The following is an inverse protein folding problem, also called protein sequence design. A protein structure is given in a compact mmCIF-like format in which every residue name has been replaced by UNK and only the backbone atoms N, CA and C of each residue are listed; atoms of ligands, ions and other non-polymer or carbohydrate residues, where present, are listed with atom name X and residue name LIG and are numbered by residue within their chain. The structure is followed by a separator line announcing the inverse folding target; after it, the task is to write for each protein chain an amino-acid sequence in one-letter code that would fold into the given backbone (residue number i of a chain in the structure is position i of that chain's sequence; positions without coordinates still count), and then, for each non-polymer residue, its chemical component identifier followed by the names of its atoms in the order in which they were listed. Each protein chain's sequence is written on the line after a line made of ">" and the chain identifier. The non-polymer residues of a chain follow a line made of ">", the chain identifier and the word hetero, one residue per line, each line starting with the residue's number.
data_IF_599291705172
#
_entry.id   IF_599291705172
#
_cell.length_a   1.000
_cell.length_b   1.000
_cell.length_c   1.000
_cell.angle_alpha   90.00
_cell.angle_beta   90.00
_cell.angle_gamma   90.00
#
_symmetry.space_group_name_H-M   'P 1'
#
loop_
_entity.id
_entity.type
_entity.pdbx_description
1 polymer ?
#
# COMPACT_ATOMS: atom_id res chain seq x y z
N UNK A 1 11.61 5.58 34.33
CA UNK A 1 10.27 5.30 33.71
C UNK A 1 10.26 4.68 32.42
N UNK A 2 10.22 3.39 32.24
CA UNK A 2 10.90 2.60 31.00
C UNK A 2 9.25 2.88 29.99
N UNK A 3 9.90 3.70 29.15
CA UNK A 3 8.81 3.84 27.75
C UNK A 3 8.60 2.96 27.43
N UNK A 4 7.67 2.19 27.27
CA UNK A 4 7.07 1.26 26.55
C UNK A 4 7.02 1.36 25.02
N UNK A 5 7.68 1.23 23.83
CA UNK A 5 7.24 2.03 22.47
C UNK A 5 5.89 0.96 22.23
N UNK A 6 4.99 1.73 22.39
CA UNK A 6 3.86 1.23 21.10
C UNK A 6 3.67 0.23 20.23
N UNK A 7 3.56 -0.65 19.79
CA UNK A 7 3.61 -1.52 18.77
C UNK A 7 2.80 -0.86 17.45
N UNK A 8 3.20 -0.39 16.77
CA UNK A 8 2.55 0.39 15.34
C UNK A 8 1.84 -0.41 14.19
N UNK A 9 0.58 -0.56 13.89
CA UNK A 9 0.42 -1.05 12.22
C UNK A 9 1.44 -0.71 10.88
N UNK A 10 1.81 -2.05 10.41
CA UNK A 10 2.59 -1.62 9.17
C UNK A 10 2.17 -2.56 8.29
N UNK A 11 1.77 -1.40 6.84
CA UNK A 11 1.32 -2.23 5.81
C UNK A 11 2.60 -2.34 4.97
N UNK A 12 2.46 -3.57 4.46
CA UNK A 12 3.37 -3.95 3.41
C UNK A 12 2.75 -4.81 2.18
N UNK A 13 3.43 -3.90 0.65
CA UNK A 13 2.93 -4.15 -0.35
C UNK A 13 4.23 -4.69 -1.34
N UNK A 14 4.01 -6.49 -1.20
CA UNK A 14 4.80 -6.46 -3.02
C UNK A 14 4.37 -6.13 -3.68
N UNK A 15 4.91 -5.10 -4.71
CA UNK A 15 4.82 -4.47 -6.03
C UNK A 15 5.76 -5.17 -7.03
N UNK A 16 5.10 -5.62 -8.12
CA UNK A 16 5.91 -6.72 -9.03
C UNK A 16 5.51 -5.21 -10.72
N UNK A 17 6.24 -5.39 -11.61
CA UNK A 17 5.99 -4.87 -12.64
C UNK A 17 7.07 -5.30 -13.68
N UNK A 18 6.87 -6.15 -15.01
CA UNK A 18 7.89 -6.81 -15.56
C UNK A 18 9.31 -7.70 -15.07
N UNK A 19 8.83 -8.47 -14.06
CA UNK A 19 9.58 -9.39 -13.53
C UNK A 19 10.35 -9.06 -12.36
N UNK A 20 10.24 -7.35 -12.22
CA UNK A 20 10.97 -6.77 -11.22
C UNK A 20 10.29 -6.35 -9.92
N UNK A 21 10.40 -7.11 -8.95
CA UNK A 21 9.31 -6.69 -7.37
C UNK A 21 10.12 -5.48 -6.61
N UNK A 22 9.49 -4.93 -5.40
CA UNK A 22 9.72 -3.73 -4.59
C UNK A 22 9.21 -4.18 -3.50
N UNK A 23 8.95 -3.72 -2.21
CA UNK A 23 8.53 -3.58 -1.42
C UNK A 23 8.06 -1.92 -1.36
N UNK A 24 6.38 -1.77 -0.80
CA UNK A 24 6.10 -0.67 -0.64
C UNK A 24 5.41 -0.91 0.63
N UNK A 25 5.90 0.13 1.75
CA UNK A 25 5.85 0.51 3.13
C UNK A 25 4.55 1.67 3.15
N UNK A 26 3.90 1.41 4.32
CA UNK A 26 2.99 2.48 4.75
C UNK A 26 2.55 2.34 6.32
N UNK A 27 2.95 3.16 6.82
CA UNK A 27 2.47 3.88 8.28
C UNK A 27 1.78 4.44 8.60
N UNK A 28 0.65 4.19 9.43
CA UNK A 28 -0.48 4.99 10.02
C UNK A 28 -0.12 6.15 10.07
N UNK A 29 -1.21 6.87 9.63
CA UNK A 29 -1.05 8.57 9.37
C UNK A 29 -2.63 9.26 9.50
N UNK A 30 -2.92 10.31 9.99
CA UNK A 30 -4.01 10.84 10.14
C UNK A 30 -4.42 12.35 8.80
N UNK A 31 -3.12 12.16 7.89
CA UNK A 31 -2.57 12.76 6.80
C UNK A 31 -3.01 12.07 5.50
N UNK A 32 -3.75 12.16 5.22
CA UNK A 32 -3.98 11.26 3.84
C UNK A 32 -3.13 12.31 2.25
N UNK A 33 -2.68 13.29 2.57
CA UNK A 33 -1.84 14.20 1.32
C UNK A 33 -0.75 14.09 1.36
N UNK A 34 0.15 13.80 2.35
CA UNK A 34 1.60 13.36 2.95
C UNK A 34 2.26 12.04 2.35
N UNK A 35 1.09 11.27 2.01
CA UNK A 35 1.87 9.73 1.43
C UNK A 35 1.84 9.58 -0.12
N UNK A 36 3.44 9.39 -0.54
CA UNK A 36 3.47 9.64 -1.79
C UNK A 36 3.36 8.36 -2.40
N UNK A 37 3.03 8.26 -4.04
CA UNK A 37 3.08 7.58 -4.58
C UNK A 37 4.67 6.87 -4.85
N UNK A 38 4.70 5.97 -4.88
CA UNK A 38 6.33 5.07 -5.46
C UNK A 38 6.41 4.84 -7.00
N UNK A 39 7.17 5.16 -7.23
CA UNK A 39 7.69 4.59 -8.80
C UNK A 39 7.86 3.54 -9.04
N UNK A 40 6.82 2.80 -10.36
CA UNK A 40 7.10 1.04 -9.98
C UNK A 40 7.52 1.26 -11.71
N UNK A 41 9.22 1.03 -11.86
CA UNK A 41 9.64 0.38 -13.33
C UNK A 41 9.61 2.43 -14.49
N UNK A 42 9.12 2.98 -13.75
CA UNK A 42 9.16 3.85 -14.53
C UNK A 42 7.42 3.67 -15.86
N UNK A 43 6.64 3.21 -15.26
CA UNK A 43 5.35 3.13 -15.81
C UNK A 43 3.95 2.70 -15.08
N UNK A 44 4.45 2.83 -13.41
CA UNK A 44 3.24 2.44 -12.64
C UNK A 44 3.73 3.52 -11.69
N UNK A 45 3.05 4.35 -10.56
CA UNK A 45 2.97 4.58 -9.51
C UNK A 45 2.16 3.79 -9.22
N UNK A 46 2.46 3.10 -7.36
CA UNK A 46 1.61 2.95 -6.43
C UNK A 46 1.67 3.09 -5.02
N UNK A 47 0.00 3.98 -4.56
CA UNK A 47 0.13 4.48 -3.19
C UNK A 47 -0.48 3.52 -2.48
N UNK A 48 0.55 3.42 -1.17
CA UNK A 48 -0.99 2.29 -0.15
C UNK A 48 -0.55 3.92 0.98
N UNK A 49 -2.02 3.51 1.50
CA UNK A 49 -2.33 5.10 2.67
C UNK A 49 -3.11 4.11 3.17
N UNK A 50 -2.45 4.44 4.67
CA UNK A 50 -3.29 3.76 5.39
C UNK A 50 -3.91 4.57 6.99
N UNK A 51 -5.13 4.78 7.30
CA UNK A 51 -5.47 6.35 7.47
C UNK A 51 -6.36 5.92 9.10
N UNK A 52 -5.75 6.32 9.98
CA UNK A 52 -6.28 6.04 11.35
C UNK A 52 -5.53 6.72 12.34
N UNK A 53 -5.67 6.47 13.48
CA UNK A 53 -5.18 7.11 14.59
C UNK A 53 -4.29 6.55 15.64
N UNK A 54 -4.19 7.04 16.75
CA UNK A 54 -3.00 5.70 17.47
C UNK A 54 -4.57 4.55 18.31
N UNK A 55 -5.39 4.23 18.18
CA UNK A 55 -6.44 3.82 18.49
C UNK A 55 -6.94 2.80 17.79
N UNK A 56 -7.30 3.58 16.04
CA UNK A 56 -7.53 2.36 15.13
C UNK A 56 -7.15 2.77 13.72
N UNK A 57 -7.67 1.75 12.88
CA UNK A 57 -7.01 2.14 11.60
C UNK A 57 -8.51 2.20 10.68
N UNK A 58 -8.77 3.69 10.01
CA UNK A 58 -9.99 4.00 9.73
C UNK A 58 -10.41 3.50 8.37
N UNK A 59 -9.23 3.27 7.58
CA UNK A 59 -9.35 2.65 6.47
C UNK A 59 -8.06 2.36 5.72
N UNK A 60 -8.05 1.68 4.91
CA UNK A 60 -6.65 1.14 3.96
C UNK A 60 -7.17 1.49 2.43
N UNK A 61 -6.03 2.16 1.33
CA UNK A 61 -6.79 2.66 0.43
C UNK A 61 -5.49 2.38 -0.30
N UNK A 62 -5.65 1.31 -1.68
CA UNK A 62 -4.46 1.20 -2.92
C UNK A 62 -4.80 1.69 -3.78
N UNK A 63 -3.84 2.70 -4.59
CA UNK A 63 -3.90 3.29 -5.80
C UNK A 63 -2.99 2.48 -6.66
N UNK A 64 -2.90 2.42 -7.82
CA UNK A 64 -2.22 1.99 -8.72
C UNK A 64 -2.37 2.99 -10.21
N UNK A 65 -1.21 3.82 -10.45
CA UNK A 65 -1.60 4.64 -11.60
C UNK A 65 -0.80 4.38 -12.82
N UNK A 66 -1.20 4.74 -13.80
CA UNK A 66 -0.32 4.42 -15.21
C UNK A 66 0.73 6.02 -15.56
N UNK A 67 1.84 5.32 -15.26
CA UNK A 67 2.85 6.94 -16.51
C UNK A 67 2.25 6.75 -17.62
N UNK A 68 1.82 8.20 -17.61
CA UNK A 68 1.88 8.67 -19.23
C UNK A 68 3.05 9.95 -19.37
N UNK A 69 2.99 10.39 -20.33
CA UNK A 69 4.43 11.44 -20.94
C UNK A 69 3.70 12.69 -20.39
N UNK A 70 2.45 13.24 -20.17
CA UNK A 70 1.70 14.42 -19.35
C UNK A 70 1.21 14.44 -18.19
N UNK A 71 0.86 12.91 -17.76
CA UNK A 71 0.34 13.18 -16.03
C UNK A 71 0.09 11.23 -15.49
N UNK A 72 0.25 11.45 -14.04
CA UNK A 72 -0.62 9.33 -14.07
C UNK A 72 -1.78 9.80 -13.84
N UNK A 73 -2.41 8.40 -14.29
CA UNK A 73 -3.30 8.26 -14.58
C UNK A 73 -3.84 7.45 -13.51
N UNK A 74 -5.20 7.66 -13.18
CA UNK A 74 -5.58 6.73 -12.00
C UNK A 74 -6.10 5.02 -12.82
N UNK A 75 -5.88 3.87 -12.19
CA UNK A 75 -6.44 2.62 -13.33
C UNK A 75 -6.83 1.54 -12.09
N UNK A 76 -6.63 1.66 -10.40
CA UNK A 76 -7.16 0.93 -9.73
C UNK A 76 -7.15 1.51 -8.81
N UNK A 77 -8.12 1.63 -7.95
CA UNK A 77 -8.17 1.77 -6.66
C UNK A 77 -9.13 0.76 -5.47
N UNK A 78 -8.63 0.55 -4.55
CA UNK A 78 -9.22 -0.63 -3.72
C UNK A 78 -9.54 0.33 -2.38
N UNK A 79 -10.61 0.22 -1.72
CA UNK A 79 -10.89 0.72 -0.40
C UNK A 79 -11.11 -0.70 0.81
N UNK A 80 -10.45 -0.81 1.86
CA UNK A 80 -10.46 -1.94 2.93
C UNK A 80 -10.99 -1.01 4.29
N UNK A 81 -11.59 -1.58 4.66
CA UNK A 81 -12.45 -1.07 5.72
C UNK A 81 -12.30 -2.00 7.01
N UNK A 82 -12.59 -1.42 8.20
CA UNK A 82 -12.31 -2.30 9.60
C UNK A 82 -13.82 -3.65 9.63
N UNK A 83 -13.03 -4.44 10.42
CA UNK A 83 -12.17 -4.57 11.39
C UNK A 83 -11.05 -5.26 10.72
N UNK A 84 -9.77 -4.74 11.18
CA UNK A 84 -8.45 -5.71 10.64
C UNK A 84 -8.22 -5.93 12.22
N UNK A 85 -7.39 -7.23 11.44
CA UNK A 85 -7.07 -8.15 12.76
C UNK A 85 -5.19 -7.99 12.92
N UNK A 86 -5.40 -7.19 13.79
CA UNK A 86 -3.57 -6.86 13.90
C UNK A 86 -2.75 -7.68 14.13
N UNK A 87 -1.82 -8.18 14.50
CA UNK A 87 -1.38 -9.38 15.45
C UNK A 87 0.67 -9.01 15.37
N UNK A 88 1.22 -9.31 15.61
CA UNK A 88 2.85 -9.33 15.63
C UNK A 88 3.06 -10.21 13.98
N UNK A 89 2.05 -11.05 13.74
CA UNK A 89 2.62 -11.82 13.07
C UNK A 89 1.81 -11.84 11.28
N UNK A 90 2.26 -11.77 10.35
CA UNK A 90 1.73 -10.78 9.02
C UNK A 90 0.54 -11.66 8.68
N UNK A 91 -0.39 -11.16 8.36
CA UNK A 91 -1.72 -11.53 8.07
C UNK A 91 -2.05 -10.69 6.53
N UNK A 92 -2.11 -11.67 5.77
CA UNK A 92 -2.83 -11.44 4.23
C UNK A 92 -4.01 -10.10 4.03
N UNK A 93 -3.19 -8.70 3.57
CA UNK A 93 -4.64 -8.09 3.73
C UNK A 93 -5.34 -7.55 2.35
N UNK A 94 -4.79 -8.35 1.22
CA UNK A 94 -5.39 -8.70 -0.31
C UNK A 94 -5.08 -10.10 -0.68
N UNK A 95 -5.33 -10.54 -1.59
CA UNK A 95 -5.10 -11.54 -2.74
C UNK A 95 -3.85 -10.97 -3.30
N UNK A 96 -3.61 -11.69 -4.39
CA UNK A 96 -2.47 -11.35 -5.71
C UNK A 96 -3.69 -10.46 -6.14
N UNK A 97 -3.17 -9.38 -6.98
CA UNK A 97 -4.01 -8.28 -7.82
C UNK A 97 -3.21 -8.14 -9.18
N UNK A 98 -4.17 -8.02 -10.12
CA UNK A 98 -2.96 -8.15 -11.32
C UNK A 98 -4.04 -6.66 -11.94
N UNK A 99 -3.32 -5.84 -12.58
CA UNK A 99 -3.82 -4.60 -13.09
C UNK A 99 -3.19 -4.16 -14.42
N UNK A 100 -4.09 -4.05 -15.14
CA UNK A 100 -3.49 -4.17 -16.48
C UNK A 100 -3.96 -2.90 -17.85
N UNK A 101 -2.60 -2.22 -17.42
CA UNK A 101 -2.91 -0.43 -18.52
C UNK A 101 -1.74 -0.31 -19.39
N UNK A 102 -2.57 0.91 -20.15
CA UNK A 102 -1.90 1.19 -21.66
C UNK A 102 -1.76 0.02 -22.98
N UNK A 103 -1.19 1.01 -23.44
CA UNK A 103 -1.56 0.64 -25.08
C UNK A 103 -1.05 -1.42 -25.42
N UNK A 104 0.10 -1.75 -24.62
CA UNK A 104 0.23 -3.35 -24.16
C UNK A 104 -0.09 -4.10 -23.38
N UNK A 105 -1.18 -3.85 -22.78
CA UNK A 105 -1.73 -4.37 -21.36
C UNK A 105 -0.74 -4.61 -20.41
N UNK A 106 -0.04 -3.43 -20.13
CA UNK A 106 1.39 -3.78 -19.40
C UNK A 106 0.70 -4.45 -17.85
N UNK A 107 1.32 -5.19 -17.43
CA UNK A 107 0.55 -6.23 -16.18
C UNK A 107 1.36 -5.12 -15.18
N UNK A 108 1.15 -4.77 -13.97
CA UNK A 108 1.04 -4.44 -12.50
C UNK A 108 0.45 -5.66 -11.40
N UNK A 109 1.54 -6.12 -10.74
CA UNK A 109 0.96 -7.23 -9.99
C UNK A 109 1.11 -6.72 -8.35
N UNK A 110 0.39 -6.75 -7.36
CA UNK A 110 0.62 -6.74 -6.15
C UNK A 110 -0.37 -7.15 -5.08
N UNK A 111 0.55 -7.64 -3.48
CA UNK A 111 -0.10 -8.27 -2.56
C UNK A 111 0.46 -7.74 -1.46
N UNK A 112 -0.64 -7.38 -0.37
CA UNK A 112 -0.06 -6.11 0.67
C UNK A 112 -0.77 -7.30 2.15
N UNK A 113 0.52 -7.29 2.73
CA UNK A 113 0.09 -7.69 4.09
C UNK A 113 0.29 -6.51 5.26
N UNK A 114 -0.82 -6.88 6.55
CA UNK A 114 -0.57 -5.93 7.69
C UNK A 114 -0.33 -6.95 8.67
N UNK A 115 0.56 -5.72 9.57
CA UNK A 115 0.58 -6.27 10.62
C UNK A 115 1.22 -5.54 11.66
N UNK A 116 1.55 -5.51 13.76
CA UNK A 116 2.10 -4.76 14.54
C UNK A 116 3.17 -4.87 14.29
N UNK A 117 3.87 -4.14 14.29
CA UNK A 117 5.16 -3.81 14.38
C UNK A 117 5.97 -3.13 15.74
N UNK A 118 6.78 -3.16 16.36
CA UNK A 118 7.63 -2.94 17.72
C UNK A 118 8.50 -1.79 16.95
N UNK A 119 8.27 -0.50 17.75
CA UNK A 119 8.89 0.79 16.98
C UNK A 119 10.56 0.67 16.70
#
# INVERSE_FOLDING_TARGET
>A
MASHAAASPLLRCQVGYAGSSQIVEARLTQDPYRIPAVDIGGRFKFKAAMIGDKQAIDYIKLYAYFQTRRSDIPVHQATYLPPFNLSATESALTPQNSVYAGEVERELQYRCTLQEVQP
#
